data_IF_913564495760
#
_entry.id   IF_913564495760
#
_cell.length_a   1.000
_cell.length_b   1.000
_cell.length_c   1.000
_cell.angle_alpha   90.00
_cell.angle_beta   90.00
_cell.angle_gamma   90.00
#
_symmetry.space_group_name_H-M   'P 1'
#
loop_
_entity.id
_entity.type
_entity.pdbx_description
1 polymer ?
#
# COMPACT_ATOMS: atom_id res chain seq x y z
N UNK A 1 -3.07 -25.71 1.66
CA UNK A 1 -3.58 -27.45 0.78
C UNK A 1 -3.84 -26.99 -0.59
N UNK A 2 -4.38 -27.93 -1.24
CA UNK A 2 -4.56 -27.75 -2.98
C UNK A 2 -6.34 -28.75 -2.91
N UNK A 3 -6.98 -27.94 -3.17
CA UNK A 3 -8.72 -28.25 -3.57
C UNK A 3 -8.85 -28.48 -5.09
N UNK A 4 -8.69 -30.04 -5.83
CA UNK A 4 -9.31 -30.42 -6.89
C UNK A 4 -10.58 -30.85 -7.13
N UNK A 5 -11.40 -30.53 -7.74
CA UNK A 5 -12.59 -30.82 -8.30
C UNK A 5 -12.60 -31.62 -9.25
N UNK A 6 -12.56 -32.86 -8.67
CA UNK A 6 -12.85 -33.95 -9.59
C UNK A 6 -11.63 -34.76 -10.25
N UNK A 7 -11.15 -35.96 -10.58
CA UNK A 7 -10.50 -36.90 -11.07
C UNK A 7 -10.10 -36.28 -12.01
N UNK A 8 -10.71 -35.86 -13.16
CA UNK A 8 -10.81 -35.21 -14.59
C UNK A 8 -9.80 -34.08 -14.28
N UNK A 9 -9.71 -33.31 -13.56
CA UNK A 9 -8.97 -32.05 -12.83
C UNK A 9 -7.46 -32.64 -13.16
N UNK A 10 -7.38 -33.86 -12.56
CA UNK A 10 -6.17 -34.46 -11.92
C UNK A 10 -5.34 -34.19 -13.12
N UNK A 11 -6.24 -35.40 -14.47
CA UNK A 11 -5.28 -35.88 -15.34
C UNK A 11 -5.29 -34.30 -16.57
N UNK A 12 -6.06 -33.83 -16.21
CA UNK A 12 -5.98 -32.84 -17.78
C UNK A 12 -4.97 -31.73 -16.74
N UNK A 13 -4.44 -31.36 -15.62
CA UNK A 13 -3.51 -30.46 -15.27
C UNK A 13 -2.22 -31.44 -15.24
N UNK A 14 -2.25 -32.75 -15.45
CA UNK A 14 -0.87 -33.52 -15.88
C UNK A 14 -0.20 -33.09 -17.74
N UNK A 15 -0.89 -32.29 -18.35
CA UNK A 15 -0.55 -32.23 -19.44
C UNK A 15 -0.42 -30.32 -19.79
N UNK A 16 -0.47 -30.14 -18.76
CA UNK A 16 -0.29 -28.16 -18.59
C UNK A 16 1.42 -28.29 -19.07
N UNK A 17 1.85 -27.44 -20.05
CA UNK A 17 3.12 -26.80 -19.89
C UNK A 17 3.37 -25.39 -19.71
N UNK A 18 1.92 -24.47 -19.92
CA UNK A 18 1.84 -22.97 -20.06
C UNK A 18 1.06 -22.90 -18.74
N UNK A 19 1.45 -21.68 -18.08
CA UNK A 19 0.61 -21.32 -17.18
C UNK A 19 0.37 -19.96 -17.27
N UNK A 20 -0.87 -19.13 -17.28
CA UNK A 20 -0.71 -18.05 -17.27
C UNK A 20 -1.49 -17.99 -15.82
N UNK A 21 -0.61 -16.62 -15.10
CA UNK A 21 -1.01 -16.23 -13.75
C UNK A 21 -1.58 -14.65 -13.54
N UNK A 22 -2.13 -14.84 -13.01
CA UNK A 22 -2.99 -13.11 -12.63
C UNK A 22 -1.95 -12.63 -11.28
N UNK A 23 -1.68 -11.22 -11.64
CA UNK A 23 -0.50 -11.17 -10.15
C UNK A 23 -1.29 -10.61 -9.22
N UNK A 24 -2.11 -9.98 -9.09
CA UNK A 24 -2.72 -9.52 -7.40
C UNK A 24 -3.42 -10.33 -6.73
N UNK A 25 -2.98 -10.80 -5.36
CA UNK A 25 -3.45 -11.70 -4.98
C UNK A 25 -3.30 -13.32 -5.50
N UNK A 26 -2.32 -14.04 -6.05
CA UNK A 26 -2.19 -14.75 -6.49
C UNK A 26 -0.12 -15.05 -6.73
N UNK A 27 0.13 -14.14 -6.94
CA UNK A 27 1.84 -13.41 -7.24
C UNK A 27 2.10 -13.04 -6.26
N UNK A 28 1.56 -12.08 -6.07
CA UNK A 28 1.34 -10.66 -4.98
C UNK A 28 0.27 -10.77 -3.87
N UNK A 29 0.77 -10.35 -2.62
CA UNK A 29 -0.55 -10.16 -1.60
C UNK A 29 -1.55 -9.67 -1.53
N UNK A 30 -1.21 -8.48 -3.13
CA UNK A 30 -2.59 -7.63 -2.91
C UNK A 30 -2.60 -6.78 -1.96
N UNK A 31 -1.42 -6.44 -1.05
CA UNK A 31 -1.88 -5.62 0.10
C UNK A 31 -0.67 -4.37 -0.39
N UNK A 32 -0.46 -3.39 -0.25
CA UNK A 32 0.54 -2.12 -0.79
C UNK A 32 1.00 -2.53 0.86
N UNK A 33 2.79 -1.95 0.32
CA UNK A 33 3.53 -1.63 1.84
C UNK A 33 4.10 -0.12 1.02
N UNK A 34 4.94 0.32 2.02
CA UNK A 34 5.18 1.37 1.71
C UNK A 34 7.49 0.72 1.92
N UNK A 35 7.85 0.88 0.89
CA UNK A 35 9.16 -0.17 0.76
C UNK A 35 10.03 0.88 1.34
N UNK A 36 10.15 2.40 0.55
CA UNK A 36 11.20 3.41 0.63
C UNK A 36 10.73 4.82 0.63
N UNK A 37 11.42 5.35 1.84
CA UNK A 37 11.12 6.95 1.71
C UNK A 37 12.48 7.29 0.92
N UNK A 38 12.52 8.44 -0.47
CA UNK A 38 13.63 9.48 -0.37
C UNK A 38 13.40 10.87 -0.20
N UNK A 39 14.09 11.56 0.16
CA UNK A 39 14.04 13.29 0.24
C UNK A 39 14.56 13.95 -0.26
N UNK A 40 14.36 14.91 -0.65
CA UNK A 40 15.18 16.02 -1.21
C UNK A 40 16.40 16.36 -0.34
N UNK A 41 17.47 17.17 -0.98
CA UNK A 41 18.94 17.45 -0.23
C UNK A 41 18.16 18.64 1.24
N UNK A 42 18.97 18.20 2.00
CA UNK A 42 18.12 19.19 3.38
C UNK A 42 16.96 18.74 3.91
N UNK A 43 16.35 17.69 3.40
CA UNK A 43 15.25 17.46 4.36
C UNK A 43 15.47 15.78 4.58
N UNK A 44 14.67 15.66 6.13
CA UNK A 44 15.00 14.19 6.63
C UNK A 44 13.93 13.15 6.29
N UNK A 45 13.98 12.37 5.31
CA UNK A 45 13.11 10.74 5.06
C UNK A 45 12.05 10.87 6.17
N UNK A 46 12.78 11.06 7.48
CA UNK A 46 11.40 10.48 8.70
C UNK A 46 10.41 10.99 8.58
N UNK A 47 10.83 13.03 8.83
CA UNK A 47 10.02 14.25 8.81
C UNK A 47 9.15 14.31 7.14
N UNK A 48 9.71 13.99 6.25
CA UNK A 48 8.87 13.62 4.65
C UNK A 48 7.94 12.27 5.13
N UNK A 49 7.81 11.90 5.32
CA UNK A 49 7.02 10.03 6.13
C UNK A 49 6.45 10.81 7.29
N UNK A 50 6.52 11.27 8.37
CA UNK A 50 5.81 12.16 9.51
C UNK A 50 4.78 12.59 8.96
N UNK A 51 4.74 13.65 7.85
CA UNK A 51 4.06 14.66 7.32
C UNK A 51 3.42 14.17 6.43
N UNK A 52 3.52 13.38 5.49
CA UNK A 52 2.76 12.04 4.48
C UNK A 52 1.82 11.29 5.10
N UNK A 53 2.70 10.69 6.37
CA UNK A 53 1.54 9.53 6.94
C UNK A 53 0.66 10.31 7.38
N UNK A 54 0.88 11.50 8.11
CA UNK A 54 -0.24 12.16 8.76
C UNK A 54 -1.28 13.01 8.09
N UNK A 55 -1.02 13.56 6.89
CA UNK A 55 -1.82 14.02 5.95
C UNK A 55 -2.66 12.76 5.33
N UNK A 56 -2.03 11.37 4.69
CA UNK A 56 -2.87 10.35 4.58
C UNK A 56 -3.44 9.29 5.16
N UNK A 57 -3.62 9.99 6.73
CA UNK A 57 -4.39 8.95 7.56
C UNK A 57 -5.69 9.56 7.64
N UNK A 58 -6.45 10.47 6.47
CA UNK A 58 -7.57 11.19 6.39
C UNK A 58 -8.12 10.12 5.37
N UNK A 59 -7.27 9.63 4.21
CA UNK A 59 -8.02 9.13 3.08
C UNK A 59 -8.09 7.57 3.14
N UNK A 60 -9.00 7.09 2.22
CA UNK A 60 -9.15 5.14 1.97
C UNK A 60 -8.60 5.38 1.09
N UNK A 61 -8.31 5.79 0.48
CA UNK A 61 -7.04 5.36 -1.28
C UNK A 61 -5.82 4.10 -0.05
N UNK A 62 -5.77 2.81 -0.82
CA UNK A 62 -4.41 1.93 -0.97
C UNK A 62 -3.51 2.30 -0.37
N UNK A 63 -3.03 3.21 -1.21
CA UNK A 63 -1.87 3.94 -1.52
C UNK A 63 -1.65 4.58 -0.08
N UNK A 64 -2.53 5.40 0.37
CA UNK A 64 -2.29 6.02 1.46
C UNK A 64 -2.68 5.59 2.54
N UNK A 65 -3.60 4.28 3.14
CA UNK A 65 -3.53 3.26 3.69
C UNK A 65 -1.84 3.19 3.99
N UNK A 66 -0.95 2.37 3.01
CA UNK A 66 0.29 1.82 2.81
C UNK A 66 1.18 3.43 3.18
N UNK A 67 1.39 3.93 2.99
CA UNK A 67 1.86 5.29 3.63
C UNK A 67 1.87 5.52 4.85
N UNK A 68 0.10 5.70 5.82
CA UNK A 68 -0.39 5.40 6.42
C UNK A 68 0.35 4.81 8.03
N UNK A 69 0.25 3.11 7.40
CA UNK A 69 1.09 1.72 8.31
C UNK A 69 2.22 1.66 8.20
N UNK A 70 2.90 2.27 7.08
CA UNK A 70 4.31 2.43 7.69
C UNK A 70 5.15 3.65 8.14
N UNK A 71 4.53 4.94 8.23
CA UNK A 71 5.29 5.85 8.99
C UNK A 71 4.48 5.55 10.44
N UNK A 72 3.21 4.32 10.97
CA UNK A 72 2.85 4.67 12.07
C UNK A 72 3.79 3.08 12.49
N UNK A 73 4.28 2.62 11.79
CA UNK A 73 5.16 1.47 11.95
C UNK A 73 6.47 2.08 12.64
N UNK A 74 6.82 2.62 11.46
CA UNK A 74 8.54 3.33 11.32
C UNK A 74 8.63 4.05 12.84
N UNK A 75 7.76 5.35 13.43
CA UNK A 75 7.82 6.55 13.88
C UNK A 75 6.55 6.72 14.55
N UNK A 76 5.61 5.41 15.20
CA UNK A 76 4.62 5.67 15.73
C UNK A 76 3.31 6.45 15.56
N UNK A 77 2.95 6.76 16.56
CA UNK A 77 2.07 8.11 16.72
C UNK A 77 2.06 9.52 15.58
N UNK A 78 0.94 9.23 14.77
CA UNK A 78 1.31 10.36 13.85
C UNK A 78 0.55 11.64 14.53
N UNK A 79 0.81 13.00 13.86
CA UNK A 79 0.13 13.51 14.30
C UNK A 79 -1.22 14.38 13.82
N UNK A 80 -2.48 15.13 14.68
CA UNK A 80 -3.37 14.71 13.72
C UNK A 80 -3.09 15.93 12.31
N UNK A 81 -4.00 15.90 11.59
CA UNK A 81 -4.16 16.59 10.63
C UNK A 81 -5.07 17.48 10.96
N UNK A 82 -5.24 19.12 10.15
CA UNK A 82 -6.21 20.12 10.06
C UNK A 82 -6.32 20.35 8.46
N UNK A 83 -7.29 21.02 8.10
CA UNK A 83 -7.73 21.19 6.91
C UNK A 83 -7.89 20.31 5.60
N UNK A 84 -8.04 19.10 6.13
CA UNK A 84 -7.94 17.99 5.28
C UNK A 84 -8.87 18.13 3.90
N UNK A 85 -8.55 17.91 2.87
CA UNK A 85 -8.97 17.88 1.67
C UNK A 85 -8.67 16.77 0.38
N UNK A 86 -9.86 16.25 -0.14
CA UNK A 86 -9.53 15.19 -1.21
C UNK A 86 -9.71 15.94 -2.01
N UNK A 87 -8.40 15.65 -3.08
CA UNK A 87 -8.14 16.73 -3.99
C UNK A 87 -8.65 15.58 -5.32
N UNK A 88 -9.77 14.89 -5.96
CA UNK A 88 -10.26 13.95 -7.20
C UNK A 88 -9.02 14.16 -8.19
N UNK A 89 -8.02 13.47 -8.34
CA UNK A 89 -7.48 12.62 -9.35
C UNK A 89 -6.18 13.50 -8.92
N UNK A 90 -5.75 14.22 -8.24
CA UNK A 90 -4.61 14.50 -7.62
C UNK A 90 -4.06 14.32 -6.26
N UNK A 91 -4.73 13.49 -5.34
CA UNK A 91 -4.34 13.37 -3.90
C UNK A 91 -4.97 14.07 -3.11
N UNK A 92 -4.69 14.25 -1.78
CA UNK A 92 -4.94 14.84 -0.77
C UNK A 92 -3.86 15.78 0.15
N UNK A 93 -4.60 16.92 0.21
CA UNK A 93 -4.07 18.08 1.04
C UNK A 93 -4.23 18.62 2.46
N UNK A 94 -3.43 18.75 3.14
CA UNK A 94 -4.35 19.14 4.57
C UNK A 94 -2.40 19.59 5.10
N UNK A 95 -2.96 20.56 6.73
CA UNK A 95 -2.30 21.01 7.61
C UNK A 95 -1.97 20.33 8.71
N UNK A 96 -0.47 20.09 9.03
CA UNK A 96 0.16 19.19 10.40
C UNK A 96 0.84 20.56 10.78
N UNK A 97 0.69 20.36 12.38
CA UNK A 97 1.33 21.07 13.59
C UNK A 97 1.45 22.82 12.94
N UNK A 98 0.40 23.42 12.15
CA UNK A 98 0.07 25.02 12.35
C UNK A 98 0.46 25.38 10.81
#
# INVERSE_FOLDING_TARGET
>A
GILIKGPEVLESTRRVDTVIVDKTGTVTTGNMTLFDVFAVDGEQPDEVLRLAGAVESSSEHPIARAITAGAQEKLGVLPTVGAFTNLRGLGVEGTVDG
#
